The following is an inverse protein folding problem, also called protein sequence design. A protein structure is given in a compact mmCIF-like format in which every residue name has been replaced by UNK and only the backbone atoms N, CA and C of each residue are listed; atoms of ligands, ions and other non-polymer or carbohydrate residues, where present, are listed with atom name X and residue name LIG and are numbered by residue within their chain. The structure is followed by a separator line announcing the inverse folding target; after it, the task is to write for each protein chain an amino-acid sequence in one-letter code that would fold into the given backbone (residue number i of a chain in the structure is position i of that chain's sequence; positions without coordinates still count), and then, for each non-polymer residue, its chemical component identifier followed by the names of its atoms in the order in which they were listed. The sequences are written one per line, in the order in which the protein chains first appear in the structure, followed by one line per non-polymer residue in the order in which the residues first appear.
data_IF_248590021052
#
_entry.id   IF_248590021052
#
_cell.length_a   1.000
_cell.length_b   1.000
_cell.length_c   1.000
_cell.angle_alpha   90.00
_cell.angle_beta   90.00
_cell.angle_gamma   90.00
#
_symmetry.space_group_name_H-M   'P 1'
#
loop_
_entity.id
_entity.type
_entity.pdbx_description
1 polymer ?
#
# COMPACT_ATOMS: atom_id res chain seq x y z
N UNK A 1 -10.33 9.54 -3.29
CA UNK A 1 -9.28 9.43 -2.28
C UNK A 1 -7.96 10.41 -3.08
N UNK A 2 -7.37 11.04 -2.60
CA UNK A 2 -6.05 11.31 -3.04
C UNK A 2 -5.06 10.40 -2.97
N UNK A 3 -3.64 10.42 -3.30
CA UNK A 3 -2.38 9.91 -3.37
C UNK A 3 -1.92 10.47 -1.84
N UNK A 4 -1.99 11.63 -1.47
CA UNK A 4 -1.82 12.28 -0.16
C UNK A 4 -2.61 11.54 0.96
N UNK A 5 -4.24 10.86 0.92
CA UNK A 5 -4.92 10.47 1.78
C UNK A 5 -3.92 9.89 2.88
N UNK A 6 -4.44 9.74 3.92
CA UNK A 6 -3.47 9.39 4.92
C UNK A 6 -3.99 7.55 5.59
N UNK A 7 -3.60 7.07 5.51
CA UNK A 7 -3.62 5.88 6.04
C UNK A 7 -4.31 5.51 7.16
N UNK A 8 -5.94 4.99 7.86
CA UNK A 8 -6.49 4.72 9.12
C UNK A 8 -5.54 4.29 10.45
N UNK A 9 -4.49 3.44 9.61
CA UNK A 9 -3.60 2.76 10.52
C UNK A 9 -2.13 2.77 9.74
N UNK A 10 -1.51 3.62 10.64
CA UNK A 10 0.31 3.89 9.73
C UNK A 10 0.83 2.39 10.15
N UNK A 11 1.52 2.10 9.67
CA UNK A 11 2.20 0.55 9.14
C UNK A 11 3.59 0.66 9.23
N UNK A 12 4.27 0.25 10.37
CA UNK A 12 5.91 0.17 10.53
C UNK A 12 6.28 -0.54 9.85
N UNK A 13 7.27 -0.30 9.25
CA UNK A 13 8.23 -1.06 8.64
C UNK A 13 10.16 -1.37 9.63
N UNK A 14 10.43 -2.52 9.32
CA UNK A 14 11.52 -3.13 9.78
C UNK A 14 12.54 -1.78 9.77
N UNK A 15 12.59 -1.24 8.69
CA UNK A 15 13.81 -0.21 8.42
C UNK A 15 13.57 1.16 9.99
N UNK A 16 12.91 1.18 10.68
CA UNK A 16 12.14 1.98 11.55
C UNK A 16 11.81 3.50 10.71
N UNK A 17 11.27 3.03 9.17
CA UNK A 17 10.01 4.06 8.42
C UNK A 17 8.56 3.99 9.15
N UNK A 18 8.01 4.23 8.88
CA UNK A 18 6.08 4.39 8.47
C UNK A 18 5.55 4.75 7.67
N UNK A 19 4.51 3.33 6.97
CA UNK A 19 3.86 4.20 5.99
C UNK A 19 2.50 4.66 6.41
N UNK A 20 2.32 6.32 6.04
CA UNK A 20 1.36 7.05 6.99
C UNK A 20 0.62 7.39 5.67
N UNK A 21 0.85 7.34 4.92
CA UNK A 21 -0.15 7.56 3.22
C UNK A 21 -0.02 6.53 2.26
N UNK A 22 -1.30 6.57 1.45
CA UNK A 22 -1.23 5.74 0.73
C UNK A 22 0.23 5.86 -0.78
N UNK A 23 0.57 7.68 -0.61
CA UNK A 23 1.59 7.72 -1.54
C UNK A 23 2.81 6.84 -0.94
N UNK A 24 2.96 6.94 0.44
CA UNK A 24 4.20 6.12 1.12
C UNK A 24 4.03 4.84 0.95
N UNK A 25 2.99 4.05 0.64
CA UNK A 25 2.71 2.89 0.68
C UNK A 25 3.12 2.35 -0.92
N UNK A 26 2.61 3.17 -1.97
CA UNK A 26 2.77 3.36 -3.53
C UNK A 26 4.67 3.50 -3.77
N UNK A 27 4.95 4.44 -2.92
CA UNK A 27 6.68 4.38 -3.03
C UNK A 27 7.55 3.40 -2.42
N UNK A 28 7.16 3.19 -1.41
CA UNK A 28 7.12 1.14 -0.55
C UNK A 28 7.38 0.43 -1.52
N UNK A 29 6.33 0.01 -2.19
CA UNK A 29 6.23 -0.99 -3.01
C UNK A 29 6.76 -0.75 -4.37
N UNK A 30 6.81 0.27 -4.93
CA UNK A 30 7.64 0.34 -6.12
C UNK A 30 9.15 0.24 -5.95
N UNK A 31 9.59 0.29 -4.23
CA UNK A 31 11.25 0.37 -4.14
C UNK A 31 11.84 -1.17 -4.83
N UNK A 32 12.80 -1.09 -5.38
CA UNK A 32 13.42 -2.15 -5.95
C UNK A 32 14.81 -3.02 -4.99
N UNK A 33 15.16 -4.33 -5.70
CA UNK A 33 14.42 -5.77 -5.54
C UNK A 33 14.60 -6.33 -3.95
N UNK A 34 13.39 -6.15 -3.03
CA UNK A 34 13.55 -6.51 -1.54
C UNK A 34 13.51 -8.53 -2.38
N UNK A 35 13.87 -9.17 -1.41
CA UNK A 35 14.02 -10.49 -1.71
C UNK A 35 12.23 -11.09 -1.28
N UNK A 36 11.63 -10.45 -0.70
CA UNK A 36 10.45 -11.05 -0.82
C UNK A 36 9.23 -10.31 -1.94
N UNK A 37 9.84 -9.72 -2.98
CA UNK A 37 8.68 -8.95 -3.81
C UNK A 37 8.67 -10.42 -4.66
N UNK A 38 8.53 -11.52 -4.96
CA UNK A 38 8.18 -12.43 -5.68
C UNK A 38 7.37 -13.50 -4.95
N UNK A 39 6.46 -13.07 -3.60
CA UNK A 39 5.43 -13.45 -3.28
C UNK A 39 4.41 -12.96 -3.56
N UNK A 40 3.29 -14.45 -3.89
CA UNK A 40 1.59 -13.85 -4.53
C UNK A 40 1.12 -12.69 -3.52
N UNK A 41 1.49 -12.83 -1.86
CA UNK A 41 1.06 -11.58 -1.28
C UNK A 41 1.80 -10.10 -1.48
N UNK A 42 2.56 -10.14 -2.29
CA UNK A 42 3.23 -8.66 -2.62
C UNK A 42 2.60 -8.24 -3.35
N UNK A 43 2.51 -8.82 -4.80
CA UNK A 43 1.10 -8.34 -5.89
C UNK A 43 0.04 -7.82 -5.48
N UNK A 44 -0.81 -9.09 -4.42
CA UNK A 44 -1.87 -8.81 -4.31
C UNK A 44 -1.99 -7.43 -3.49
N UNK A 45 -0.69 -7.13 -2.77
CA UNK A 45 -0.35 -5.53 -2.17
C UNK A 45 -0.51 -4.60 -2.90
N UNK A 46 0.46 -4.49 -4.03
CA UNK A 46 0.11 -3.72 -5.00
C UNK A 46 -0.69 -3.32 -5.79
N UNK A 47 -1.64 -4.30 -6.33
CA UNK A 47 -2.88 -4.15 -6.88
C UNK A 47 -4.06 -3.45 -6.05
N UNK A 48 -4.01 -4.08 -4.71
CA UNK A 48 -5.06 -2.88 -3.46
C UNK A 48 -4.62 -1.63 -3.68
N UNK A 49 -3.12 -1.13 -3.17
CA UNK A 49 -2.73 -0.17 -3.55
C UNK A 49 -3.16 0.84 -4.32
N UNK A 50 -2.49 0.11 -5.86
CA UNK A 50 -2.91 0.70 -6.50
C UNK A 50 -4.52 0.90 -7.46
N UNK A 51 -5.18 0.01 -6.64
CA UNK A 51 -6.48 0.02 -6.64
C UNK A 51 -7.45 1.26 -6.23
N UNK A 52 -7.11 1.22 -4.61
CA UNK A 52 -7.33 2.34 -3.46
C UNK A 52 -6.47 3.89 -4.58
N UNK A 53 -5.79 4.08 -4.75
CA UNK A 53 -5.44 4.87 -5.66
C UNK A 53 -5.79 5.80 -6.91
N UNK A 54 -6.21 4.40 -7.36
CA UNK A 54 -7.04 4.78 -8.65
C UNK A 54 -8.19 5.24 -8.31
N UNK A 55 -9.11 4.42 -7.52
CA UNK A 55 -10.82 4.51 -7.79
C UNK A 55 -11.46 5.00 -6.26
N UNK A 56 -10.53 5.24 -5.76
CA UNK A 56 -11.45 6.46 -4.09
C UNK A 56 -12.74 5.52 -3.74
N UNK A 57 -12.25 4.18 -3.50
CA UNK A 57 -13.44 3.55 -3.13
C UNK A 57 -13.30 2.64 -1.64
N UNK A 58 -14.35 2.22 -1.20
CA UNK A 58 -14.45 1.86 0.50
C UNK A 58 -13.82 0.30 0.10
N UNK A 59 -13.12 -0.43 1.09
CA UNK A 59 -12.28 -1.20 0.67
C UNK A 59 -13.44 -2.16 2.37
N UNK A 60 -14.89 -2.14 1.85
CA UNK A 60 -15.78 -3.14 2.71
C UNK A 60 -16.50 -3.80 1.88
N UNK A 61 -15.49 -5.34 1.39
CA UNK A 61 -16.61 -6.17 0.80
C UNK A 61 -17.98 -6.62 1.65
N UNK A 62 -19.12 -6.46 1.49
CA UNK A 62 -20.05 -6.95 2.00
C UNK A 62 -21.30 -6.84 1.19
N UNK A 63 -21.00 -8.71 0.59
CA UNK A 63 -22.07 -9.08 -0.16
C UNK A 63 -21.61 -10.65 -0.56
#
# INVERSE_FOLDING_TARGET
MSWSAALSSPIPLPDGGELRTLDHARAFLLKPPRPHCDAPQWQAAIEAVLLVGSHGGPTSSTA
#
